data_IF_238075610435
#
_entry.id   IF_238075610435
#
_cell.length_a   1.000
_cell.length_b   1.000
_cell.length_c   1.000
_cell.angle_alpha   90.00
_cell.angle_beta   90.00
_cell.angle_gamma   90.00
#
_symmetry.space_group_name_H-M   'P 1'
#
loop_
_entity.id
_entity.type
_entity.pdbx_description
1 polymer ?
#
# COMPACT_ATOMS: atom_id res chain seq x y z
N UNK A 1 47.74 36.03 -22.90
CA UNK A 1 46.39 36.11 -22.85
C UNK A 1 45.64 35.80 -23.67
N UNK A 2 45.52 35.83 -25.40
CA UNK A 2 44.47 34.76 -26.13
C UNK A 2 43.92 33.54 -25.88
N UNK A 3 45.04 32.62 -25.35
CA UNK A 3 44.94 31.03 -24.78
C UNK A 3 44.27 30.99 -23.56
N UNK A 4 44.55 31.93 -22.62
CA UNK A 4 44.01 32.08 -21.56
C UNK A 4 42.25 32.16 -21.58
N UNK A 5 42.06 33.14 -22.15
CA UNK A 5 40.62 33.60 -22.45
C UNK A 5 39.91 32.24 -22.97
N UNK A 6 40.15 31.27 -24.11
CA UNK A 6 39.85 30.17 -24.62
C UNK A 6 39.90 28.95 -23.37
N UNK A 7 40.83 29.06 -22.69
CA UNK A 7 40.27 27.92 -21.44
C UNK A 7 39.47 28.20 -20.42
N UNK A 8 39.08 29.71 -20.36
CA UNK A 8 38.40 29.98 -19.25
C UNK A 8 36.73 29.98 -19.95
N UNK A 9 36.64 30.30 -21.12
CA UNK A 9 35.65 30.11 -21.65
C UNK A 9 34.93 28.32 -22.09
N UNK A 10 36.12 27.88 -21.73
CA UNK A 10 35.94 26.17 -21.88
C UNK A 10 35.66 25.67 -20.73
N UNK A 11 35.41 26.32 -19.75
CA UNK A 11 35.94 25.64 -18.07
C UNK A 11 34.15 26.37 -17.60
N UNK A 12 34.22 27.19 -18.53
CA UNK A 12 32.43 28.06 -17.75
C UNK A 12 31.12 27.31 -18.16
N UNK A 13 31.60 26.23 -19.87
CA UNK A 13 30.44 25.56 -20.42
C UNK A 13 30.09 24.03 -19.60
N UNK A 14 31.00 24.16 -18.64
CA UNK A 14 30.77 22.48 -17.77
C UNK A 14 29.95 22.27 -16.40
N UNK A 15 29.53 24.00 -16.64
CA UNK A 15 28.82 24.00 -15.23
C UNK A 15 26.90 24.06 -15.69
N UNK A 16 26.71 23.71 -16.59
CA UNK A 16 25.56 23.53 -17.23
C UNK A 16 25.06 22.06 -17.02
N UNK A 17 24.09 21.34 -15.83
CA UNK A 17 23.81 20.28 -16.29
C UNK A 17 23.80 19.26 -14.31
N UNK A 18 23.53 20.25 -13.83
CA UNK A 18 22.52 18.99 -12.98
C UNK A 18 21.26 19.85 -12.67
N UNK A 19 20.36 19.21 -13.26
CA UNK A 19 18.94 19.03 -13.72
C UNK A 19 18.32 17.94 -12.51
N UNK A 20 19.21 18.78 -11.17
CA UNK A 20 18.39 17.61 -10.20
C UNK A 20 16.68 17.72 -10.42
N UNK A 21 15.96 16.86 -11.02
CA UNK A 21 14.76 16.77 -11.54
C UNK A 21 14.16 16.43 -9.98
N UNK A 22 13.24 17.43 -9.57
CA UNK A 22 12.37 17.55 -8.90
C UNK A 22 11.65 16.02 -8.54
N UNK A 23 12.20 15.09 -7.38
CA UNK A 23 11.17 14.21 -7.62
C UNK A 23 10.12 14.48 -6.11
N UNK A 24 9.07 14.95 -7.19
CA UNK A 24 7.39 14.42 -6.78
C UNK A 24 7.27 13.25 -6.30
N UNK A 25 7.47 13.41 -4.73
CA UNK A 25 7.32 11.89 -4.07
C UNK A 25 5.43 12.02 -4.24
N UNK A 26 5.18 11.39 -5.29
CA UNK A 26 3.50 11.51 -4.96
C UNK A 26 3.30 10.65 -3.68
N UNK A 27 2.59 10.84 -3.27
CA UNK A 27 2.03 10.09 -1.92
C UNK A 27 0.73 9.47 -2.41
N UNK A 28 0.57 8.39 -1.87
CA UNK A 28 -0.84 7.44 -1.60
C UNK A 28 -1.75 8.32 -0.58
N UNK A 29 -2.75 8.74 -1.43
CA UNK A 29 -3.85 8.90 -0.52
C UNK A 29 -5.10 8.44 -0.26
N UNK A 30 -5.41 7.59 0.55
CA UNK A 30 -6.60 6.66 1.06
C UNK A 30 -6.55 7.55 2.16
N UNK A 31 -7.74 8.15 2.80
CA UNK A 31 -8.10 8.76 3.61
C UNK A 31 -9.24 7.91 4.46
N UNK A 32 -9.49 6.48 3.64
CA UNK A 32 -10.43 5.74 5.09
C UNK A 32 -9.54 5.43 5.70
N UNK A 33 -9.82 5.14 6.68
CA UNK A 33 -9.63 4.04 7.87
C UNK A 33 -9.79 2.74 8.06
N UNK A 34 -11.00 1.92 7.43
CA UNK A 34 -11.18 0.61 7.16
C UNK A 34 -10.36 0.05 6.54
N UNK A 35 -10.40 -1.37 6.26
CA UNK A 35 -9.64 -2.18 5.39
C UNK A 35 -10.79 -3.33 5.40
N UNK A 36 -11.10 -3.67 3.93
CA UNK A 36 -11.99 -4.51 4.16
C UNK A 36 -11.94 -6.00 3.67
N UNK A 37 -12.16 -7.10 3.36
CA UNK A 37 -12.18 -8.43 3.32
C UNK A 37 -13.13 -9.19 2.50
N UNK A 38 -13.42 -10.43 2.13
CA UNK A 38 -14.54 -10.75 1.51
C UNK A 38 -15.47 -11.53 2.96
N UNK A 39 -14.37 -12.23 4.19
CA UNK A 39 -15.03 -12.42 5.26
C UNK A 39 -14.83 -11.55 5.85
N UNK A 40 -15.98 -11.74 7.31
CA UNK A 40 -15.37 -11.02 8.57
C UNK A 40 -14.96 -11.73 9.59
N UNK A 41 -14.22 -12.79 9.04
CA UNK A 41 -13.62 -13.74 10.25
C UNK A 41 -11.91 -14.09 10.21
N UNK A 42 -10.79 -14.36 10.53
CA UNK A 42 -9.60 -15.14 10.75
C UNK A 42 -9.02 -15.77 9.55
N UNK A 43 -10.13 -16.06 9.03
CA UNK A 43 -9.53 -17.11 7.44
C UNK A 43 -9.17 -16.20 6.55
N UNK A 44 -9.49 -15.16 6.23
CA UNK A 44 -9.14 -14.02 5.17
C UNK A 44 -7.72 -13.85 4.49
N UNK A 45 -7.44 -14.23 3.84
CA UNK A 45 -5.76 -13.83 2.66
C UNK A 45 -5.80 -13.09 1.91
N UNK A 46 -6.52 -12.05 2.25
CA UNK A 46 -5.90 -10.82 1.66
C UNK A 46 -7.03 -9.21 2.22
N UNK A 47 -6.92 -8.58 2.18
CA UNK A 47 -7.52 -7.20 2.58
C UNK A 47 -7.29 -5.88 1.44
N UNK A 48 -8.33 -5.48 1.40
CA UNK A 48 -8.16 -4.25 0.29
C UNK A 48 -8.93 -2.98 1.02
N UNK A 49 -8.75 -2.02 0.06
CA UNK A 49 -8.60 -0.84 0.39
C UNK A 49 -9.27 -0.27 -0.94
N UNK A 50 -10.19 0.84 -0.72
CA UNK A 50 -10.74 1.34 -2.32
C UNK A 50 -10.51 3.07 -2.02
N UNK A 51 -10.51 3.86 -2.87
CA UNK A 51 -10.86 5.19 -2.86
C UNK A 51 -10.43 5.46 -4.49
N UNK A 52 -11.89 5.83 -5.12
CA UNK A 52 -11.83 6.19 -6.05
C UNK A 52 -12.08 5.12 -7.17
N UNK A 53 -11.07 5.42 -8.32
CA UNK A 53 -10.77 4.23 -9.18
C UNK A 53 -9.42 3.28 -8.97
N UNK A 54 -9.31 3.32 -7.28
CA UNK A 54 -8.06 3.09 -6.98
C UNK A 54 -8.06 1.75 -5.68
N UNK A 55 -7.07 1.09 -5.75
CA UNK A 55 -7.59 0.10 -4.87
C UNK A 55 -5.78 -0.71 -4.08
N UNK A 56 -6.02 -0.60 -3.04
CA UNK A 56 -4.79 -0.87 -2.34
C UNK A 56 -5.19 -2.74 -1.64
N UNK A 57 -4.21 -3.54 -2.39
CA UNK A 57 -5.01 -4.85 -1.95
C UNK A 57 -3.33 -5.52 -1.61
N UNK A 58 -3.83 -5.99 0.31
CA UNK A 58 -3.00 -6.52 0.93
C UNK A 58 -2.96 -8.26 1.00
N UNK A 59 -2.06 -8.78 0.30
CA UNK A 59 -2.43 -10.18 0.48
C UNK A 59 -1.25 -11.02 1.44
N UNK A 60 -2.01 -12.43 2.42
CA UNK A 60 -1.13 -12.64 3.39
C UNK A 60 -1.52 -14.32 3.43
N UNK A 61 -0.81 -15.03 3.97
CA UNK A 61 -1.17 -16.31 4.03
C UNK A 61 -2.37 -16.64 5.07
N UNK A 62 -2.90 -17.58 5.25
CA UNK A 62 -4.01 -17.93 5.85
C UNK A 62 -4.16 -18.13 7.09
N UNK A 63 -5.01 -17.74 8.10
CA UNK A 63 -4.62 -17.96 9.79
C UNK A 63 -3.63 -17.22 10.06
N UNK A 64 -2.77 -16.13 9.96
CA UNK A 64 -2.60 -14.89 10.10
C UNK A 64 -3.00 -14.07 11.02
N UNK A 65 -3.69 -13.92 10.94
CA UNK A 65 -4.65 -12.95 11.95
C UNK A 65 -5.74 -13.57 12.87
N UNK A 66 -5.64 -13.21 14.31
CA UNK A 66 -6.12 -13.78 15.33
C UNK A 66 -6.83 -13.14 16.19
N UNK A 67 -7.81 -13.87 16.65
CA UNK A 67 -8.69 -13.40 17.87
C UNK A 67 -7.88 -13.16 19.19
N UNK A 68 -6.81 -12.81 19.34
CA UNK A 68 -5.91 -12.52 20.39
C UNK A 68 -4.97 -11.55 20.63
N UNK A 69 -4.92 -10.77 21.44
CA UNK A 69 -4.43 -8.99 22.06
C UNK A 69 -2.75 -9.50 21.64
N UNK A 70 -2.16 -9.34 19.97
CA UNK A 70 -1.04 -9.69 19.56
C UNK A 70 -0.36 -8.28 18.84
N UNK A 71 0.95 -8.34 18.91
CA UNK A 71 1.51 -7.81 17.51
C UNK A 71 2.10 -8.44 17.05
N UNK A 72 2.10 -8.63 15.50
CA UNK A 72 2.88 -9.24 14.47
C UNK A 72 3.40 -8.60 13.58
N UNK A 73 4.20 -8.63 12.53
CA UNK A 73 5.52 -8.69 11.83
C UNK A 73 6.32 -9.06 10.58
N UNK A 74 6.23 -8.54 9.34
CA UNK A 74 7.01 -9.33 8.16
C UNK A 74 7.01 -8.68 7.09
N UNK A 75 7.97 -8.88 6.02
CA UNK A 75 8.62 -7.86 5.26
C UNK A 75 7.24 -8.07 4.22
N UNK A 76 7.17 -7.40 2.97
CA UNK A 76 6.41 -7.45 1.64
C UNK A 76 7.56 -8.39 1.19
N UNK A 77 7.00 -9.25 -0.04
CA UNK A 77 7.80 -10.36 -0.46
C UNK A 77 8.43 -11.20 0.32
N UNK A 78 8.02 -11.72 1.62
CA UNK A 78 7.97 -12.68 2.71
C UNK A 78 7.25 -12.91 2.88
N UNK A 79 6.04 -13.43 2.46
CA UNK A 79 4.74 -13.83 3.11
C UNK A 79 3.35 -12.51 2.88
N UNK A 80 4.00 -11.29 2.78
CA UNK A 80 3.13 -10.48 2.04
C UNK A 80 3.63 -10.15 1.02
N UNK A 81 2.25 -9.63 -0.01
CA UNK A 81 1.87 -9.12 -1.17
C UNK A 81 1.27 -7.98 -1.41
N UNK A 82 1.81 -7.02 -1.49
CA UNK A 82 1.09 -5.31 -1.42
C UNK A 82 0.78 -4.73 -2.84
N UNK A 83 -0.42 -4.70 -3.65
CA UNK A 83 -0.69 -4.45 -4.71
C UNK A 83 -1.64 -3.22 -4.63
N UNK A 84 -1.19 -2.12 -6.09
CA UNK A 84 -1.27 -0.76 -5.64
C UNK A 84 -2.38 -0.81 -7.65
N UNK A 85 -3.43 -0.88 -7.16
CA UNK A 85 -4.29 -1.03 -8.83
C UNK A 85 -4.86 0.24 -8.98
N UNK A 86 -4.89 0.91 -9.98
CA UNK A 86 -5.98 2.00 -10.89
C UNK A 86 -6.97 1.16 -11.68
N UNK A 87 -8.24 1.48 -11.77
CA UNK A 87 -9.18 0.76 -12.52
C UNK A 87 -10.04 2.40 -13.58
N UNK A 88 -10.33 1.42 -14.42
CA UNK A 88 -11.12 2.51 -15.62
C UNK A 88 -12.72 3.37 -14.92
N UNK A 89 -13.20 2.55 -13.87
CA UNK A 89 -14.31 3.20 -13.25
C UNK A 89 -13.76 2.56 -11.58
N UNK A 90 -14.65 3.22 -10.51
CA UNK A 90 -14.56 2.86 -9.37
C UNK A 90 -15.09 1.40 -9.00
N UNK A 91 -13.85 0.10 -8.87
CA UNK A 91 -14.28 -1.55 -7.98
C UNK A 91 -15.41 -1.15 -6.54
N UNK A 92 -16.26 -2.19 -7.17
CA UNK A 92 -16.99 -2.40 -5.62
C UNK A 92 -16.52 -3.55 -4.94
N UNK A 93 -17.08 -3.98 -3.63
CA UNK A 93 -17.14 -4.98 -2.77
C UNK A 93 -17.26 -6.39 -3.96
N UNK A 94 -17.78 -6.18 -4.59
CA UNK A 94 -17.97 -7.61 -5.07
C UNK A 94 -16.90 -8.16 -6.67
N UNK A 95 -16.50 -6.92 -7.10
CA UNK A 95 -15.32 -6.91 -7.99
C UNK A 95 -14.29 -8.02 -7.38
N UNK A 96 -13.99 -7.86 -5.92
CA UNK A 96 -13.19 -8.42 -5.03
C UNK A 96 -13.77 -9.83 -4.75
N UNK A 97 -14.87 -9.99 -4.65
CA UNK A 97 -15.45 -11.06 -3.84
C UNK A 97 -16.27 -11.94 -4.35
N UNK A 98 -16.08 -11.59 -5.87
CA UNK A 98 -16.86 -12.77 -6.58
C UNK A 98 -15.93 -14.10 -7.89
N UNK A 99 -16.94 -15.43 -7.22
CA UNK A 99 -16.21 -16.10 -8.08
C UNK A 99 -16.94 -16.74 -8.95
N UNK A 100 -16.41 -16.60 -10.48
CA UNK A 100 -15.25 -16.00 -11.27
C UNK A 100 -15.08 -14.73 -10.68
N UNK A 101 -14.06 -13.96 -10.86
CA UNK A 101 -14.07 -12.55 -10.74
C UNK A 101 -14.33 -11.91 -11.90
N UNK A 102 -15.20 -10.74 -11.43
CA UNK A 102 -15.49 -9.69 -12.09
C UNK A 102 -13.87 -9.16 -13.45
N UNK A 103 -14.81 -9.44 -14.61
CA UNK A 103 -14.15 -8.66 -15.57
C UNK A 103 -14.43 -6.76 -15.52
N UNK A 104 -15.39 -6.35 -14.90
CA UNK A 104 -15.35 -5.12 -15.04
C UNK A 104 -15.46 -4.37 -13.42
N UNK A 105 -14.70 -3.45 -12.96
CA UNK A 105 -14.31 -2.71 -13.89
C UNK A 105 -12.94 -3.41 -14.22
N UNK A 106 -12.05 -2.36 -15.17
CA UNK A 106 -11.22 -3.33 -15.48
C UNK A 106 -9.72 -2.36 -15.25
N UNK A 107 -8.83 -3.78 -15.08
CA UNK A 107 -7.56 -2.84 -14.17
C UNK A 107 -6.98 -1.88 -15.76
N UNK A 108 -6.32 -0.69 -15.11
CA UNK A 108 -5.11 0.02 -16.02
C UNK A 108 -4.03 0.14 -15.57
N UNK A 109 -4.05 -0.40 -14.46
CA UNK A 109 -2.72 -0.54 -13.77
C UNK A 109 -2.44 -1.26 -12.84
N UNK A 110 -0.87 -1.91 -12.31
CA UNK A 110 -0.51 -2.46 -11.76
C UNK A 110 0.79 -2.72 -10.94
N UNK A 111 0.57 -2.22 -9.36
CA UNK A 111 2.20 -1.95 -9.14
C UNK A 111 2.23 -2.92 -8.04
N UNK A 112 3.02 -3.72 -8.21
CA UNK A 112 3.50 -4.67 -6.82
C UNK A 112 4.40 -4.00 -6.11
N UNK A 113 4.27 -4.08 -4.75
CA UNK A 113 5.39 -3.19 -3.78
C UNK A 113 6.66 -3.86 -3.61
N UNK A 114 7.89 -3.44 -3.86
CA UNK A 114 8.63 -3.77 -3.95
C UNK A 114 9.61 -3.92 -2.62
N UNK A 115 8.98 -2.98 -1.27
CA UNK A 115 9.32 -3.11 0.49
C UNK A 115 8.68 -2.95 0.76
N UNK A 116 8.74 -2.91 2.03
CA UNK A 116 8.07 -2.74 3.39
C UNK A 116 8.18 -3.45 4.32
N UNK A 117 7.53 -3.18 5.84
CA UNK A 117 7.43 -4.10 6.93
C UNK A 117 5.72 -3.82 7.05
N UNK A 118 5.01 -4.84 7.04
CA UNK A 118 3.78 -5.23 7.64
C UNK A 118 3.55 -5.04 9.09
N UNK A 119 3.22 -4.56 9.43
CA UNK A 119 2.89 -4.58 11.17
C UNK A 119 1.87 -4.81 11.43
N UNK A 120 0.79 -5.33 12.26
CA UNK A 120 -0.62 -5.78 12.30
C UNK A 120 -0.50 -6.08 14.23
N UNK A 121 -0.98 -4.71 14.84
CA UNK A 121 -1.73 -4.72 15.84
C UNK A 121 -2.87 -5.19 16.26
N UNK A 122 -2.97 -6.38 16.84
CA UNK A 122 -4.88 -7.14 17.33
C UNK A 122 -4.69 -6.30 18.81
N UNK A 123 -5.92 -5.62 19.18
CA UNK A 123 -6.66 -5.30 19.78
C UNK A 123 -8.18 -5.66 20.10
N UNK A 124 -8.69 -5.71 21.63
CA UNK A 124 -9.92 -6.71 22.09
C UNK A 124 -10.70 -5.37 22.26
N UNK A 125 -11.84 -5.36 21.50
CA UNK A 125 -12.88 -4.50 22.02
C UNK A 125 -14.04 -5.19 22.16
N UNK A 126 -14.50 -4.85 23.58
CA UNK A 126 -15.80 -5.97 24.00
C UNK A 126 -17.07 -4.50 24.16
N UNK A 127 -18.13 -5.10 23.61
CA UNK A 127 -19.37 -4.30 23.37
C UNK A 127 -20.18 -4.52 24.86
N UNK A 128 -20.07 -3.75 25.94
CA UNK A 128 -20.59 -4.15 27.36
C UNK A 128 -22.33 -4.28 26.92
N UNK A 129 -22.68 -3.91 26.27
CA UNK A 129 -24.22 -3.69 26.27
C UNK A 129 -24.73 -5.01 25.44
N UNK A 130 -24.11 -5.20 24.27
CA UNK A 130 -24.39 -6.60 23.50
C UNK A 130 -23.93 -7.78 24.14
N UNK A 131 -22.87 -7.72 24.75
CA UNK A 131 -22.13 -8.66 25.64
C UNK A 131 -21.03 -9.36 24.39
N UNK A 132 -20.66 -9.00 23.24
CA UNK A 132 -19.91 -9.53 22.28
C UNK A 132 -18.61 -8.82 22.67
N UNK A 133 -17.48 -9.77 21.88
CA UNK A 133 -16.09 -9.68 21.99
C UNK A 133 -15.69 -9.74 20.06
N UNK A 134 -15.00 -8.44 20.22
CA UNK A 134 -14.67 -8.26 18.29
C UNK A 134 -13.11 -8.11 18.91
N UNK A 135 -12.23 -8.01 16.95
CA UNK A 135 -10.88 -8.55 17.53
C UNK A 135 -10.33 -6.93 16.06
N UNK A 136 -9.45 -5.90 16.54
CA UNK A 136 -9.19 -4.79 15.64
C UNK A 136 -8.06 -4.97 15.22
N UNK A 137 -7.59 -5.12 14.14
CA UNK A 137 -6.62 -5.94 13.16
C UNK A 137 -5.75 -4.16 12.82
N UNK A 138 -4.91 -3.47 13.23
CA UNK A 138 -4.51 -2.29 13.06
C UNK A 138 -3.62 -2.48 11.86
N UNK A 139 -3.44 -2.40 11.15
CA UNK A 139 -2.42 -2.69 9.58
C UNK A 139 -1.58 -0.82 9.40
N UNK A 140 -0.49 -1.23 9.75
CA UNK A 140 0.38 -0.31 9.31
C UNK A 140 1.77 -1.58 8.31
N UNK A 141 2.05 -0.12 7.16
CA UNK A 141 2.86 -0.52 6.13
C UNK A 141 4.64 0.49 6.83
N UNK A 142 5.31 0.28 6.83
CA UNK A 142 6.48 0.81 7.64
C UNK A 142 7.25 0.86 6.00
N UNK A 143 8.06 1.79 5.84
CA UNK A 143 9.25 2.46 4.63
C UNK A 143 8.13 1.38 3.37
N UNK A 144 7.17 1.82 3.28
CA UNK A 144 6.61 1.16 1.58
C UNK A 144 7.18 1.58 0.40
N UNK A 145 7.48 0.76 -0.41
CA UNK A 145 8.20 1.57 -1.53
C UNK A 145 7.13 0.82 -3.13
N UNK A 146 6.66 1.46 -3.64
CA UNK A 146 6.20 1.24 -4.87
C UNK A 146 7.08 1.64 -5.63
N UNK A 147 7.03 0.93 -7.15
CA UNK A 147 7.79 1.64 -8.26
C UNK A 147 7.31 1.25 -9.76
N UNK A 148 6.64 2.06 -10.04
CA UNK A 148 5.91 1.67 -11.52
C UNK A 148 6.54 1.35 -12.30
N UNK A 149 6.46 0.88 -14.02
CA UNK A 149 7.08 0.80 -15.31
C UNK A 149 8.09 1.73 -15.81
N UNK A 150 7.66 2.94 -15.09
CA UNK A 150 9.23 4.19 -15.82
C UNK A 150 10.12 4.27 -14.86
N UNK A 151 9.81 3.16 -13.21
CA UNK A 151 10.75 3.43 -12.42
C UNK A 151 10.91 4.62 -11.53
N UNK A 152 9.42 5.19 -11.59
CA UNK A 152 9.08 6.07 -10.31
C UNK A 152 9.03 5.46 -9.23
N UNK A 153 9.68 6.40 -8.02
CA UNK A 153 9.36 5.58 -6.79
C UNK A 153 8.56 6.35 -6.19
N UNK A 154 7.16 5.83 -5.05
CA UNK A 154 6.69 6.23 -4.66
C UNK A 154 7.25 5.58 -2.82
N UNK A 155 7.75 6.55 -1.89
CA UNK A 155 7.98 5.58 -0.44
C UNK A 155 6.95 6.51 0.31
N UNK A 156 6.31 5.87 0.78
CA UNK A 156 5.54 5.87 2.77
C UNK A 156 6.60 5.55 3.68
N UNK A 157 7.39 6.35 4.73
CA UNK A 157 7.34 6.08 6.23
C UNK A 157 6.31 4.98 7.11
N UNK A 158 4.98 5.70 7.11
CA UNK A 158 4.62 5.30 7.59
C UNK A 158 3.18 5.22 7.55
N UNK A 159 2.97 3.89 5.91
CA UNK A 159 1.44 3.74 5.72
C UNK A 159 0.73 3.13 6.27
N UNK A 160 -0.59 4.28 6.59
CA UNK A 160 -1.87 3.49 7.42
C UNK A 160 -2.56 2.50 6.62
N UNK A 161 -2.63 1.28 6.14
CA UNK A 161 -3.66 0.38 5.68
C UNK A 161 -4.50 0.47 6.41
N UNK A 162 -5.14 0.29 7.13
CA UNK A 162 -6.02 0.42 7.72
C UNK A 162 -6.30 -0.05 9.12
N UNK A 163 -7.74 -0.61 9.43
CA UNK A 163 -8.02 -1.53 10.49
C UNK A 163 -9.14 -2.39 10.00
N UNK A 164 -9.04 -3.71 10.52
CA UNK A 164 -9.95 -4.76 9.82
C UNK A 164 -10.60 -5.54 11.21
N UNK A 165 -11.77 -5.35 10.69
CA UNK A 165 -12.56 -5.95 12.62
C UNK A 165 -12.73 -7.58 12.31
N UNK A 166 -12.76 -8.39 13.42
CA UNK A 166 -13.25 -9.92 13.45
C UNK A 166 -14.14 -9.93 14.96
N UNK A 167 -14.66 -11.13 14.20
CA UNK A 167 -15.80 -11.22 15.45
C UNK A 167 -15.49 -13.20 15.93
N UNK A 168 -15.77 -13.01 17.26
CA UNK A 168 -15.31 -14.03 17.78
C UNK A 168 -16.74 -15.29 17.72
#
# INVERSE_FOLDING_TARGET
MRTYLLFISLCLGLLIGCNDGDYTVERITFTGTEAHSCTQDTTTTFLYKTQGNEALILQFRANLLKNKVDSISGNIGNGYTLLYRTFDSAPTATYFCTSPPQTTPKVTSEIQAQGGTVIITTSEVRDTVAGTVKYNHLIRIRDLVLTNENGERLVDQNFNFGTYQTSR
#
